data_IF_019472219016
#
_entry.id   IF_019472219016
#
_cell.length_a   1.000
_cell.length_b   1.000
_cell.length_c   1.000
_cell.angle_alpha   90.00
_cell.angle_beta   90.00
_cell.angle_gamma   90.00
#
_symmetry.space_group_name_H-M   'P 1'
#
loop_
_entity.id
_entity.type
_entity.pdbx_description
1 polymer ?
#
# COMPACT_ATOMS: atom_id res chain seq x y z
N UNK A 1 15.67 6.67 -3.15
CA UNK A 1 14.87 6.82 -2.12
C UNK A 1 14.27 5.61 -2.72
N UNK A 2 14.59 3.73 -2.19
CA UNK A 2 13.52 2.71 -2.69
C UNK A 2 12.29 2.81 -2.32
N UNK A 3 11.17 2.51 -3.10
CA UNK A 3 10.02 2.05 -2.91
C UNK A 3 9.59 0.74 -2.86
N UNK A 4 8.76 0.15 -2.08
CA UNK A 4 8.29 -1.24 -2.01
C UNK A 4 6.67 -1.13 -2.70
N UNK A 5 6.34 -2.48 -3.89
CA UNK A 5 4.95 -2.52 -3.71
C UNK A 5 4.16 -3.23 -2.67
N UNK A 6 2.89 -2.82 -2.15
CA UNK A 6 2.58 -3.08 -1.17
C UNK A 6 1.16 -3.18 -1.50
N UNK A 7 0.02 -4.53 -1.06
CA UNK A 7 -1.17 -4.75 -1.24
C UNK A 7 -1.79 -4.20 0.01
N UNK A 8 -2.52 -3.09 -0.33
CA UNK A 8 -3.45 -2.76 1.00
C UNK A 8 -4.83 -3.76 1.31
N UNK A 9 -4.73 -4.01 2.67
CA UNK A 9 -5.45 -5.31 3.30
C UNK A 9 -6.84 -4.74 3.65
N UNK A 10 -6.97 -3.40 3.92
CA UNK A 10 -8.23 -2.62 4.48
C UNK A 10 -8.41 -1.26 4.10
N UNK A 11 -9.18 -0.97 4.12
CA UNK A 11 -9.01 0.32 3.91
C UNK A 11 -8.84 1.68 5.34
N UNK A 12 -7.73 1.83 5.18
CA UNK A 12 -7.41 2.73 5.88
C UNK A 12 -6.43 4.27 6.06
N UNK A 13 -7.21 5.57 6.17
CA UNK A 13 -6.24 6.64 6.62
C UNK A 13 -5.15 6.54 7.34
N UNK A 14 -4.15 7.21 6.84
CA UNK A 14 -2.89 7.17 7.76
C UNK A 14 -2.92 8.63 8.33
N UNK A 15 -3.30 8.88 9.72
CA UNK A 15 -3.23 9.86 10.67
C UNK A 15 -2.24 10.83 10.19
N UNK A 16 -0.84 10.43 10.43
CA UNK A 16 0.27 10.97 10.20
C UNK A 16 0.56 12.09 8.92
N UNK A 17 -0.26 11.51 7.48
CA UNK A 17 0.20 12.19 6.38
C UNK A 17 -1.08 12.19 5.42
N UNK A 18 -2.27 12.02 6.35
CA UNK A 18 -3.71 12.35 6.06
C UNK A 18 -3.71 11.30 4.79
N UNK A 19 -3.01 10.64 4.09
CA UNK A 19 -3.31 9.79 2.87
C UNK A 19 -4.53 8.60 3.38
N UNK A 20 -5.28 8.52 2.45
CA UNK A 20 -6.57 7.62 2.14
C UNK A 20 -5.82 6.44 1.62
N UNK A 21 -6.06 4.67 1.93
CA UNK A 21 -5.53 3.72 0.70
C UNK A 21 -7.05 2.77 1.41
N UNK A 22 -7.06 2.47 0.08
CA UNK A 22 -8.06 1.48 -0.47
C UNK A 22 -7.87 -0.02 0.27
N UNK A 23 -8.68 -0.83 -0.01
CA UNK A 23 -8.47 -2.26 0.45
C UNK A 23 -7.96 -3.03 -1.41
N UNK A 24 -7.43 -3.65 -1.68
CA UNK A 24 -7.13 -4.45 -2.54
C UNK A 24 -6.49 -3.57 -3.29
N UNK A 25 -6.07 -2.42 -3.22
CA UNK A 25 -5.29 -1.09 -3.91
C UNK A 25 -3.69 -1.58 -3.77
N UNK A 26 -2.65 -1.70 -4.83
CA UNK A 26 -1.34 -1.69 -4.52
C UNK A 26 -0.47 -0.54 -5.15
N UNK A 27 0.21 -0.17 -3.79
CA UNK A 27 0.70 1.32 -3.99
C UNK A 27 2.24 1.22 -3.66
N UNK A 28 2.87 2.04 -4.12
CA UNK A 28 4.05 2.30 -3.59
C UNK A 28 4.56 2.79 -2.66
N UNK A 29 5.09 2.56 -1.06
CA UNK A 29 5.79 3.00 -0.37
C UNK A 29 6.88 3.00 0.06
N UNK A 30 7.36 4.26 0.86
CA UNK A 30 8.70 4.04 1.33
C UNK A 30 9.05 2.53 2.35
N UNK A 31 10.21 2.07 2.53
CA UNK A 31 10.29 0.78 3.53
C UNK A 31 9.95 1.38 5.01
N UNK A 32 10.38 2.26 5.28
CA UNK A 32 9.59 2.75 6.52
C UNK A 32 7.86 3.13 6.59
N UNK A 33 7.22 3.52 5.74
CA UNK A 33 5.62 3.83 5.59
C UNK A 33 5.45 2.13 5.50
N UNK A 34 5.87 1.09 4.46
CA UNK A 34 6.02 -0.45 4.65
C UNK A 34 5.93 -0.79 5.96
N UNK A 35 7.17 -1.05 6.52
CA UNK A 35 7.26 -1.62 7.97
C UNK A 35 6.50 -1.32 8.91
N UNK A 36 6.30 0.20 8.91
CA UNK A 36 5.25 0.28 9.81
C UNK A 36 3.25 -0.12 9.36
N UNK A 37 3.10 0.04 8.00
CA UNK A 37 1.94 -0.30 8.09
C UNK A 37 1.48 -2.10 8.18
N UNK A 38 2.74 -2.56 7.59
CA UNK A 38 2.91 -3.89 7.60
C UNK A 38 2.73 -4.67 8.75
N UNK A 39 3.72 -3.92 10.04
CA UNK A 39 3.72 -4.29 11.59
C UNK A 39 2.23 -4.36 12.24
N UNK A 40 1.26 -2.69 11.61
CA UNK A 40 0.11 -2.76 11.50
C UNK A 40 -0.97 -3.50 11.23
N UNK A 41 -0.61 -4.48 10.16
CA UNK A 41 -1.47 -5.97 9.38
C UNK A 41 -2.32 -5.24 8.14
N UNK A 42 -2.02 -3.49 7.91
CA UNK A 42 -2.70 -3.25 7.15
C UNK A 42 -1.95 -3.18 5.77
N UNK A 43 -1.20 -3.60 5.41
CA UNK A 43 -0.31 -4.30 4.10
C UNK A 43 0.37 -5.34 4.10
N UNK A 44 0.67 -6.01 3.04
CA UNK A 44 1.37 -6.69 2.25
C UNK A 44 1.72 -6.94 1.40
N UNK A 45 3.85 -7.45 1.48
CA UNK A 45 4.03 -7.08 -0.26
C UNK A 45 3.55 -7.80 -0.90
N UNK A 46 3.11 -6.77 -2.22
CA UNK A 46 2.73 -6.78 -3.53
C UNK A 46 3.07 -8.27 -4.05
N UNK A 47 2.59 -9.00 -4.31
CA UNK A 47 3.37 -10.11 -5.43
C UNK A 47 3.62 -9.53 -6.68
N UNK A 48 4.26 -10.19 -7.73
CA UNK A 48 4.32 -9.56 -9.22
C UNK A 48 2.87 -9.87 -10.10
N UNK A 49 2.07 -10.70 -9.21
CA UNK A 49 1.02 -10.82 -10.09
C UNK A 49 -0.32 -9.80 -9.68
N UNK A 50 0.50 -9.23 -8.40
CA UNK A 50 -0.89 -8.47 -8.29
C UNK A 50 -0.85 -6.56 -8.74
N UNK A 51 0.52 -6.48 -9.62
CA UNK A 51 1.36 -5.24 -10.19
C UNK A 51 0.29 -4.99 -11.54
N UNK A 52 -0.63 -5.95 -11.75
CA UNK A 52 -1.35 -5.53 -12.88
C UNK A 52 -3.25 -4.89 -12.47
N UNK A 53 -2.95 -4.57 -11.26
CA UNK A 53 -4.25 -3.33 -11.42
C UNK A 53 -3.73 -1.69 -11.12
N UNK A 54 -3.10 -1.41 -12.23
CA UNK A 54 -2.70 -0.07 -12.54
C UNK A 54 -4.55 0.39 -12.59
N UNK A 55 -4.91 1.08 -11.41
CA UNK A 55 -6.18 1.64 -11.56
C UNK A 55 -6.87 2.48 -12.70
N UNK A 56 -6.82 2.33 -13.55
CA UNK A 56 -6.99 3.11 -14.78
C UNK A 56 -8.25 4.18 -14.36
N UNK A 57 -7.88 5.48 -13.69
CA UNK A 57 -9.14 6.31 -13.49
C UNK A 57 -9.56 6.86 -15.06
N UNK A 58 -10.38 6.57 -15.44
CA UNK A 58 -11.09 7.15 -16.20
C UNK A 58 -11.73 8.65 -16.09
#
# INVERSE_FOLDING_TARGET
>A
MSTKKAKVLRDFKDAGTEKTFAAEAVVDLTEGEFANYAAAGLVEAASATDAKVDTKKA
#
